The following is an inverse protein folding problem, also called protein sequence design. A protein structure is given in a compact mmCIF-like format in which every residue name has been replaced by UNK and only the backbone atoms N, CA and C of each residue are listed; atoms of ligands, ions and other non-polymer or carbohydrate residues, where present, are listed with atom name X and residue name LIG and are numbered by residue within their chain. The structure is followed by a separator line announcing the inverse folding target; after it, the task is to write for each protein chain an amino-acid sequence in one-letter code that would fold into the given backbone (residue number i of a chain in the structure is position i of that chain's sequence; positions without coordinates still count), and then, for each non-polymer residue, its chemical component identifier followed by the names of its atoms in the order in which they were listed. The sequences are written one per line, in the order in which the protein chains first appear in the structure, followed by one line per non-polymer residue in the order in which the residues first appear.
data_IF_308946638735
#
_entry.id   IF_308946638735
#
_cell.length_a   1.000
_cell.length_b   1.000
_cell.length_c   1.000
_cell.angle_alpha   90.00
_cell.angle_beta   90.00
_cell.angle_gamma   90.00
#
_symmetry.space_group_name_H-M   'P 1'
#
loop_
_entity.id
_entity.type
_entity.pdbx_description
1 polymer ?
#
# COMPACT_ATOMS: atom_id res chain seq x y z
N UNK A 1 74.19 -25.37 -13.33
CA UNK A 1 75.35 -24.78 -12.81
C UNK A 1 75.34 -23.03 -13.55
N UNK A 2 75.45 -22.44 -12.93
CA UNK A 2 75.36 -20.66 -13.45
C UNK A 2 74.43 -20.14 -14.30
N UNK A 3 74.46 -18.84 -14.80
CA UNK A 3 74.02 -17.58 -13.70
C UNK A 3 73.51 -16.92 -14.69
N UNK A 4 72.57 -15.68 -14.10
CA UNK A 4 72.23 -13.86 -14.61
C UNK A 4 71.95 -14.23 -16.70
N UNK A 5 70.87 -12.78 -17.01
CA UNK A 5 70.45 -11.81 -16.30
C UNK A 5 69.72 -11.53 -17.22
N UNK A 6 69.02 -10.11 -16.22
CA UNK A 6 67.82 -9.18 -17.47
C UNK A 6 69.30 -8.03 -18.25
N UNK A 7 68.19 -7.18 -18.92
CA UNK A 7 67.13 -6.37 -19.07
C UNK A 7 66.28 -6.62 -20.42
N UNK A 8 65.77 -5.80 -21.10
CA UNK A 8 64.98 -3.84 -20.51
C UNK A 8 64.05 -3.91 -20.94
N UNK A 9 63.43 -2.59 -21.20
CA UNK A 9 62.10 -2.14 -22.02
C UNK A 9 62.14 -1.41 -22.96
N UNK A 10 60.93 -1.41 -24.01
CA UNK A 10 61.01 -0.36 -25.32
C UNK A 10 59.78 -0.17 -25.31
N UNK A 11 58.35 0.66 -24.68
CA UNK A 11 59.02 2.17 -25.68
C UNK A 11 57.58 2.33 -26.63
N UNK A 12 56.39 2.73 -26.85
CA UNK A 12 55.67 3.62 -27.48
C UNK A 12 54.40 3.69 -26.70
N UNK A 13 54.28 5.19 -26.24
CA UNK A 13 54.14 6.32 -27.08
C UNK A 13 52.42 5.94 -27.87
N UNK A 14 51.95 7.17 -27.11
CA UNK A 14 50.74 8.35 -27.90
C UNK A 14 50.52 9.21 -27.32
N UNK A 15 50.28 10.65 -27.71
CA UNK A 15 49.75 11.46 -28.09
C UNK A 15 50.05 12.45 -26.47
N UNK A 16 49.95 13.46 -26.29
CA UNK A 16 50.14 14.13 -25.19
C UNK A 16 49.11 15.47 -25.49
N UNK A 17 48.33 15.58 -24.80
CA UNK A 17 47.97 16.87 -24.03
C UNK A 17 47.90 18.27 -22.92
N UNK A 18 48.00 19.43 -23.66
CA UNK A 18 48.97 20.13 -22.64
C UNK A 18 47.67 21.14 -22.06
N UNK A 19 47.66 21.05 -20.82
CA UNK A 19 46.38 21.84 -20.04
C UNK A 19 47.46 22.65 -18.69
N UNK A 20 46.84 24.08 -18.61
CA UNK A 20 47.30 24.57 -18.33
C UNK A 20 46.70 24.68 -16.07
N UNK A 21 48.06 24.48 -15.42
CA UNK A 21 47.26 24.85 -13.93
C UNK A 21 47.60 26.48 -13.98
N UNK A 22 45.80 26.87 -13.78
CA UNK A 22 46.00 27.92 -13.12
C UNK A 22 45.59 27.79 -11.77
N UNK A 23 45.67 28.66 -10.89
CA UNK A 23 45.23 28.27 -9.54
C UNK A 23 43.61 29.03 -9.47
N UNK A 24 42.98 28.03 -8.39
CA UNK A 24 42.38 29.11 -7.24
C UNK A 24 41.80 28.10 -6.15
N UNK A 25 41.84 28.18 -5.37
CA UNK A 25 41.20 27.09 -4.03
C UNK A 25 39.79 26.71 -4.34
N UNK A 26 39.24 25.86 -3.79
CA UNK A 26 38.14 25.11 -3.78
C UNK A 26 37.84 23.59 -3.58
N UNK A 27 38.43 22.68 -2.07
CA UNK A 27 38.00 21.89 -2.06
C UNK A 27 36.48 21.80 -1.87
N UNK A 28 35.61 21.39 -2.61
CA UNK A 28 33.94 20.81 -2.27
C UNK A 28 34.18 19.47 -2.51
N UNK A 29 33.30 19.23 -1.54
CA UNK A 29 33.32 17.27 -1.95
C UNK A 29 32.27 17.20 -3.00
N UNK A 30 32.24 16.31 -3.76
CA UNK A 30 31.41 16.01 -3.98
C UNK A 30 30.06 15.00 -3.55
N UNK A 31 28.73 15.85 -2.90
CA UNK A 31 28.19 15.19 -1.77
C UNK A 31 26.97 14.58 -3.24
N UNK A 32 27.39 13.14 -3.14
CA UNK A 32 26.08 11.96 -3.59
C UNK A 32 25.28 12.09 -2.72
N UNK A 33 24.39 12.50 -3.21
CA UNK A 33 23.01 12.45 -2.57
C UNK A 33 21.91 11.65 -2.86
N UNK A 34 21.65 10.68 -1.63
CA UNK A 34 21.23 9.35 -2.35
C UNK A 34 19.86 9.45 -3.18
N UNK A 35 19.82 8.64 -4.37
CA UNK A 35 19.04 8.87 -5.57
C UNK A 35 17.61 7.65 -4.74
N UNK A 36 17.33 7.90 -3.37
CA UNK A 36 16.28 7.42 -2.66
C UNK A 36 14.17 7.68 -2.81
N UNK A 37 13.92 8.03 -3.93
CA UNK A 37 12.56 8.64 -3.44
C UNK A 37 11.87 7.52 -4.09
N UNK A 38 11.81 6.65 -2.49
CA UNK A 38 10.85 5.49 -2.12
C UNK A 38 9.80 5.92 -1.48
N UNK A 39 9.28 6.12 -1.92
CA UNK A 39 7.49 6.55 -1.46
C UNK A 39 7.14 5.47 -0.73
N UNK A 40 5.68 6.27 -0.18
CA UNK A 40 4.91 5.76 1.33
C UNK A 40 6.24 5.08 2.51
N UNK A 41 6.52 6.52 3.54
CA UNK A 41 7.70 6.26 4.22
C UNK A 41 6.28 6.33 5.75
N UNK A 42 5.10 6.28 5.51
CA UNK A 42 4.35 6.66 6.73
C UNK A 42 3.48 5.14 7.30
N UNK A 43 3.06 5.01 8.32
CA UNK A 43 2.06 4.33 8.83
C UNK A 43 0.66 4.71 8.31
N UNK A 44 -0.05 4.22 7.67
CA UNK A 44 -1.11 4.65 7.26
C UNK A 44 -2.42 3.81 8.04
N UNK A 45 -3.40 4.85 8.29
CA UNK A 45 -4.58 3.67 9.25
C UNK A 45 -5.64 3.69 7.78
N UNK A 46 -6.08 2.48 7.35
CA UNK A 46 -7.44 2.46 7.04
C UNK A 46 -8.33 2.07 7.37
N UNK A 47 -9.42 2.57 7.32
CA UNK A 47 -10.90 2.49 7.89
C UNK A 47 -12.06 2.43 7.15
N UNK A 48 -12.67 1.31 7.02
CA UNK A 48 -13.93 0.65 5.94
C UNK A 48 -15.36 1.30 7.56
N UNK A 49 -16.32 1.88 7.36
CA UNK A 49 -17.57 1.74 7.86
C UNK A 49 -18.59 0.96 6.86
N UNK A 50 -19.18 -0.22 6.92
CA UNK A 50 -19.67 -0.76 6.65
C UNK A 50 -21.01 -1.39 7.22
N UNK A 51 -22.34 -1.01 6.03
CA UNK A 51 -23.42 -0.73 6.95
C UNK A 51 -24.38 -1.76 6.29
N UNK A 52 -25.09 -2.72 6.74
CA UNK A 52 -26.44 -3.79 6.32
C UNK A 52 -27.28 -2.73 5.31
N UNK A 53 -27.99 -3.67 4.23
CA UNK A 53 -28.84 -3.02 3.58
C UNK A 53 -30.10 -3.13 3.93
N UNK A 54 -31.19 -2.85 3.67
CA UNK A 54 -32.64 -3.52 3.73
C UNK A 54 -33.28 -4.59 3.82
N UNK A 55 -32.64 -5.54 2.94
CA UNK A 55 -32.57 -6.72 2.51
C UNK A 55 -32.44 -7.69 3.68
N UNK A 56 -31.10 -7.23 4.06
CA UNK A 56 -30.00 -8.03 5.64
C UNK A 56 -31.09 -7.40 6.80
N UNK A 57 -31.12 -6.34 6.65
CA UNK A 57 -31.32 -5.56 8.35
C UNK A 57 -32.75 -4.90 8.19
N UNK A 58 -33.95 -5.07 8.35
CA UNK A 58 -35.09 -4.53 7.86
C UNK A 58 -35.46 -3.09 9.18
N UNK A 59 -34.71 -3.28 9.99
CA UNK A 59 -34.37 -2.05 10.36
C UNK A 59 -33.07 -1.49 10.31
N UNK A 60 -32.60 0.06 10.94
CA UNK A 60 -31.30 0.29 10.27
C UNK A 60 -30.15 -0.01 11.51
N UNK A 61 -29.30 -0.60 11.03
CA UNK A 61 -28.63 -0.44 12.39
C UNK A 61 -26.86 0.44 11.93
N UNK A 62 -26.21 0.00 13.60
CA UNK A 62 -25.10 1.33 13.02
C UNK A 62 -24.21 0.61 12.43
N UNK A 63 -23.54 1.70 11.85
CA UNK A 63 -22.20 0.94 10.66
C UNK A 63 -20.99 0.42 11.30
N UNK A 64 -20.87 -0.99 11.08
CA UNK A 64 -19.63 -1.62 11.47
C UNK A 64 -18.05 -0.91 11.02
N UNK A 65 -17.49 -0.59 11.82
CA UNK A 65 -15.91 -0.40 11.49
C UNK A 65 -14.71 -1.29 11.40
N UNK A 66 -14.88 -1.64 10.41
CA UNK A 66 -13.04 -2.30 10.15
C UNK A 66 -12.55 -1.63 9.85
N UNK A 67 -10.98 -1.85 10.94
CA UNK A 67 -9.61 -1.08 10.65
C UNK A 67 -8.52 -1.83 10.61
N UNK A 68 -7.53 -0.91 10.13
CA UNK A 68 -6.65 -2.05 9.92
C UNK A 68 -5.18 -0.62 9.22
N UNK A 69 -4.11 -1.31 9.67
CA UNK A 69 -3.05 -0.59 9.62
C UNK A 69 -1.54 -1.12 8.27
N UNK A 70 -1.04 0.25 7.65
CA UNK A 70 -0.33 -0.49 6.73
C UNK A 70 0.59 0.20 6.83
N UNK A 71 1.59 -0.39 6.43
CA UNK A 71 3.51 0.12 7.36
C UNK A 71 4.24 0.21 5.86
N UNK A 72 5.57 1.04 6.14
CA UNK A 72 6.27 0.90 5.26
C UNK A 72 7.05 -0.26 4.25
N UNK A 73 7.24 -1.02 5.61
CA UNK A 73 7.58 -2.96 5.51
C UNK A 73 6.58 -3.57 4.98
N UNK A 74 5.03 -3.22 5.78
CA UNK A 74 4.25 -4.01 6.02
C UNK A 74 3.40 -3.53 4.98
N UNK A 75 3.17 -3.49 3.36
CA UNK A 75 2.48 -2.86 2.58
C UNK A 75 0.83 -3.24 2.37
N UNK A 76 0.47 -4.48 2.89
CA UNK A 76 -0.62 -5.69 2.75
C UNK A 76 -1.18 -5.71 4.76
N UNK A 77 -2.34 -5.49 4.19
CA UNK A 77 -2.95 -6.27 5.92
C UNK A 77 -4.65 -6.63 5.79
N UNK A 78 -4.99 -6.96 6.39
CA UNK A 78 -6.64 -8.16 6.09
C UNK A 78 -6.68 -8.30 7.94
N UNK A 79 -7.84 -7.41 7.97
CA UNK A 79 -8.71 -7.29 9.17
C UNK A 79 -10.16 -7.93 8.98
N UNK A 80 -10.30 -8.80 9.87
CA UNK A 80 -11.32 -9.78 9.76
C UNK A 80 -12.14 -9.32 11.41
N UNK A 81 -13.28 -9.20 11.14
CA UNK A 81 -14.52 -8.97 12.76
C UNK A 81 -16.03 -9.71 12.46
N UNK A 82 -15.91 -10.19 13.36
CA UNK A 82 -17.02 -11.10 13.64
C UNK A 82 -18.14 -10.22 14.01
N UNK A 83 -19.63 -10.50 13.52
CA UNK A 83 -20.70 -9.50 13.46
C UNK A 83 -21.90 -10.70 13.85
N UNK A 84 -23.34 -10.13 14.41
CA UNK A 84 -24.06 -10.12 14.40
C UNK A 84 -25.17 -9.39 14.29
N UNK A 85 -25.71 -9.33 12.65
CA UNK A 85 -26.30 -8.39 12.15
C UNK A 85 -26.96 -9.07 10.84
N UNK A 86 -28.31 -8.86 11.07
CA UNK A 86 -29.42 -8.97 10.28
C UNK A 86 -30.93 -9.79 11.06
N UNK A 87 -31.32 -10.24 9.65
CA UNK A 87 -32.82 -10.57 10.13
C UNK A 87 -32.92 -12.18 9.90
N UNK A 88 -34.08 -13.20 10.42
CA UNK A 88 -34.04 -14.56 10.50
C UNK A 88 -33.94 -14.89 8.83
N UNK A 89 -33.98 -14.28 7.67
CA UNK A 89 -33.87 -14.72 6.51
C UNK A 89 -32.41 -14.30 5.96
N UNK A 90 -31.85 -13.42 6.09
CA UNK A 90 -30.23 -13.20 6.04
C UNK A 90 -29.60 -12.23 7.29
N UNK A 91 -28.77 -13.28 7.80
CA UNK A 91 -27.63 -13.20 8.97
C UNK A 91 -26.23 -12.53 8.39
N UNK A 92 -26.04 -11.84 8.55
CA UNK A 92 -24.16 -11.53 8.51
C UNK A 92 -23.75 -11.47 9.65
N UNK A 93 -22.67 -12.59 9.37
CA UNK A 93 -21.80 -13.38 10.53
C UNK A 93 -20.59 -12.33 10.73
N UNK A 94 -19.64 -11.89 9.96
CA UNK A 94 -18.64 -11.33 9.73
C UNK A 94 -18.37 -10.52 8.20
N UNK A 95 -17.58 -9.62 8.65
CA UNK A 95 -16.94 -9.18 7.42
C UNK A 95 -15.51 -8.86 7.31
N UNK A 96 -14.55 -9.10 6.02
CA UNK A 96 -13.33 -9.62 5.85
C UNK A 96 -12.65 -8.45 5.10
N UNK A 97 -11.85 -7.39 5.22
CA UNK A 97 -11.19 -6.44 4.63
C UNK A 97 -9.48 -6.42 4.41
N UNK A 98 -9.57 -6.81 3.23
CA UNK A 98 -8.25 -7.19 2.82
C UNK A 98 -7.51 -5.49 1.76
N UNK A 99 -6.49 -5.29 1.85
CA UNK A 99 -5.83 -4.15 1.77
C UNK A 99 -4.48 -4.45 1.21
N UNK A 100 -3.82 -3.73 -0.32
CA UNK A 100 -2.60 -3.54 -0.18
C UNK A 100 -2.63 -2.28 -0.85
N UNK A 101 -1.26 -1.73 -0.53
CA UNK A 101 -0.86 -0.28 -0.67
C UNK A 101 0.46 -0.39 -1.94
N UNK A 102 0.13 0.73 -2.34
CA UNK A 102 1.65 0.61 -3.64
C UNK A 102 2.06 1.88 -3.89
N UNK A 103 3.28 1.90 -3.61
CA UNK A 103 3.60 3.84 -3.97
C UNK A 103 3.40 4.30 -5.39
N UNK A 104 3.39 5.46 -6.19
CA UNK A 104 3.54 5.88 -7.24
C UNK A 104 4.72 6.00 -7.41
N UNK A 105 5.26 5.63 -8.92
CA UNK A 105 6.62 6.54 -8.99
C UNK A 105 6.80 7.96 -9.84
N UNK A 106 7.73 7.88 -9.54
CA UNK A 106 8.06 9.53 -9.17
C UNK A 106 7.42 10.69 -8.48
N UNK A 107 6.44 10.31 -7.24
CA UNK A 107 5.73 11.39 -7.05
C UNK A 107 6.15 11.57 -5.51
N UNK A 108 5.67 12.41 -4.95
CA UNK A 108 6.29 12.51 -3.13
C UNK A 108 5.75 11.39 -2.55
N UNK A 109 6.36 11.40 -1.25
CA UNK A 109 6.48 10.38 -0.26
C UNK A 109 5.00 10.30 0.02
N UNK A 110 4.35 10.24 0.04
CA UNK A 110 2.67 10.41 0.35
C UNK A 110 1.74 10.39 -1.09
N UNK A 111 2.60 9.43 -1.68
CA UNK A 111 1.19 9.45 -3.30
C UNK A 111 1.58 7.87 -3.47
N UNK A 112 0.27 7.60 -4.04
CA UNK A 112 0.05 5.59 -3.90
C UNK A 112 -1.04 5.17 -4.65
N UNK A 113 -1.13 4.26 -4.36
CA UNK A 113 -2.82 3.48 -4.69
C UNK A 113 -2.55 2.70 -3.52
N UNK A 114 -3.94 2.13 -3.37
CA UNK A 114 -4.85 1.65 -2.01
C UNK A 114 -5.74 0.69 -2.91
N UNK A 115 -5.17 -0.75 -3.31
CA UNK A 115 -5.74 -1.26 -3.79
C UNK A 115 -6.76 -2.05 -2.73
N UNK A 116 -8.26 -2.33 -2.68
CA UNK A 116 -8.89 -3.38 -1.49
C UNK A 116 -9.65 -4.06 -2.17
N UNK A 117 -9.95 -5.21 -1.45
CA UNK A 117 -11.42 -6.52 -1.16
C UNK A 117 -11.95 -6.17 0.07
N UNK A 118 -13.23 -5.85 0.09
CA UNK A 118 -14.12 -6.58 1.04
C UNK A 118 -15.16 -7.72 0.96
N UNK A 119 -15.39 -8.55 1.67
CA UNK A 119 -16.48 -9.42 1.79
C UNK A 119 -16.92 -9.71 2.48
N UNK A 120 -18.48 -9.97 3.09
CA UNK A 120 -19.16 -10.40 3.94
C UNK A 120 -19.55 -12.23 4.10
N UNK A 121 -19.38 -12.77 5.48
CA UNK A 121 -20.03 -13.93 5.19
C UNK A 121 -21.47 -13.65 5.98
N UNK A 122 -22.19 -14.07 4.90
CA UNK A 122 -23.97 -14.20 5.04
C UNK A 122 -24.85 -15.56 5.27
N UNK A 123 -25.24 -16.01 5.99
CA UNK A 123 -26.37 -16.81 6.16
C UNK A 123 -27.19 -16.69 5.25
N UNK A 124 -28.64 -17.15 4.34
CA UNK A 124 -29.42 -17.00 3.94
C UNK A 124 -30.50 -18.37 4.06
N UNK A 125 -31.21 -17.88 5.24
CA UNK A 125 -32.37 -19.09 5.56
C UNK A 125 -33.44 -19.16 5.10
N UNK A 126 -34.17 -19.87 4.32
CA UNK A 126 -35.51 -20.23 4.08
C UNK A 126 -36.01 -21.73 4.60
N UNK A 127 -37.14 -21.23 5.32
CA UNK A 127 -37.77 -22.16 5.98
C UNK A 127 -36.65 -23.20 6.77
N UNK A 128 -36.43 -24.52 6.31
CA UNK A 128 -35.24 -25.73 7.15
C UNK A 128 -34.17 -25.14 6.38
N UNK A 129 -33.84 -24.42 5.50
CA UNK A 129 -32.70 -24.40 4.29
C UNK A 129 -31.50 -23.48 4.80
N UNK A 130 -30.68 -23.64 4.89
CA UNK A 130 -29.42 -22.70 5.35
C UNK A 130 -28.11 -22.47 4.37
N UNK A 131 -28.13 -21.80 3.51
CA UNK A 131 -27.28 -21.52 2.39
C UNK A 131 -26.02 -20.15 3.08
N UNK A 132 -25.02 -20.36 2.74
CA UNK A 132 -23.65 -19.16 2.42
C UNK A 132 -23.70 -18.55 1.35
N UNK A 133 -23.88 -17.27 1.61
CA UNK A 133 -23.47 -15.98 0.73
C UNK A 133 -22.06 -15.24 1.31
N UNK A 134 -20.96 -15.16 0.32
CA UNK A 134 -20.10 -14.64 -0.10
C UNK A 134 -19.76 -13.52 -0.83
N UNK A 135 -20.96 -12.56 -0.67
CA UNK A 135 -20.62 -11.24 -1.55
C UNK A 135 -19.18 -10.31 -1.07
N UNK A 136 -18.39 -10.10 -2.64
CA UNK A 136 -17.49 -9.24 -1.99
C UNK A 136 -17.08 -7.90 -3.09
N UNK A 137 -16.61 -7.03 -3.09
CA UNK A 137 -16.34 -5.45 -3.16
C UNK A 137 -14.82 -5.57 -3.68
N UNK A 138 -14.36 -4.57 -4.52
CA UNK A 138 -12.90 -4.41 -4.58
C UNK A 138 -13.53 -3.33 -5.20
N UNK A 139 -11.71 -2.67 -5.07
CA UNK A 139 -11.33 -1.45 -5.75
C UNK A 139 -10.07 -0.55 -5.43
N UNK A 140 -10.12 0.72 -5.90
CA UNK A 140 -8.62 1.13 -5.70
C UNK A 140 -8.87 2.60 -5.01
N UNK A 141 -8.47 3.08 -4.34
CA UNK A 141 -8.33 4.45 -3.84
C UNK A 141 -6.84 5.30 -4.39
N UNK A 142 -6.74 6.32 -5.15
CA UNK A 142 -5.80 6.73 -4.80
C UNK A 142 -5.68 7.75 -3.67
N UNK A 143 -4.03 7.90 -3.49
CA UNK A 143 -3.32 8.78 -2.69
C UNK A 143 -2.57 9.77 -2.83
N UNK A 144 -3.74 11.06 -2.20
CA UNK A 144 -2.82 12.11 -2.35
C UNK A 144 -2.43 12.89 -0.64
N UNK A 145 -1.06 13.03 -0.83
CA UNK A 145 -0.60 13.14 0.42
C UNK A 145 -0.87 12.19 1.70
N UNK A 146 -1.12 11.45 1.08
CA UNK A 146 -1.08 10.11 1.95
C UNK A 146 -3.05 10.14 2.99
N UNK A 147 -3.52 10.51 1.99
CA UNK A 147 -5.42 10.76 2.53
C UNK A 147 -5.74 10.23 1.31
N UNK A 148 -6.97 9.86 1.10
CA UNK A 148 -8.17 8.91 0.26
C UNK A 148 -8.82 8.60 1.37
N UNK A 149 -10.38 8.50 0.18
CA UNK A 149 -11.58 7.90 0.59
C UNK A 149 -12.36 7.28 -0.96
N UNK A 150 -13.28 6.36 -0.63
CA UNK A 150 -13.83 6.00 -1.80
C UNK A 150 -15.35 5.47 -1.55
N UNK A 151 -16.15 5.61 -1.43
CA UNK A 151 -17.58 5.19 -1.71
C UNK A 151 -17.65 3.34 -2.43
N UNK A 152 -18.01 2.39 -1.82
CA UNK A 152 -17.93 0.77 -1.85
C UNK A 152 -18.74 0.75 -3.18
N UNK A 153 -18.20 0.18 -3.95
CA UNK A 153 -19.50 -0.43 -5.36
C UNK A 153 -20.79 -0.62 -4.82
N UNK A 154 -21.40 -0.43 -5.84
CA UNK A 154 -22.99 -0.99 -5.12
C UNK A 154 -23.19 -2.39 -4.36
N UNK A 155 -23.65 -3.04 -3.76
CA UNK A 155 -24.14 -3.90 -3.37
C UNK A 155 -25.20 -4.71 -2.69
N UNK A 156 -25.92 -5.76 -2.95
CA UNK A 156 -26.97 -6.12 -3.01
C UNK A 156 -27.41 -6.64 -1.13
N UNK A 157 -25.95 -6.40 -0.41
CA UNK A 157 -26.30 -7.17 0.85
C UNK A 157 -25.70 -5.88 1.86
N UNK A 158 -24.81 -5.11 1.90
CA UNK A 158 -23.59 -3.74 2.51
C UNK A 158 -23.69 -2.71 1.58
N UNK A 159 -23.85 -1.42 2.39
CA UNK A 159 -22.93 -0.47 1.79
C UNK A 159 -22.15 0.06 2.33
N UNK A 160 -21.51 1.38 2.10
CA UNK A 160 -20.35 2.07 3.15
C UNK A 160 -19.75 2.41 2.26
N UNK A 161 -18.20 2.80 2.84
CA UNK A 161 -17.55 3.53 2.22
C UNK A 161 -15.78 3.35 3.46
N UNK A 162 -14.59 3.44 2.34
CA UNK A 162 -13.52 3.09 2.70
C UNK A 162 -12.68 4.53 2.66
N UNK A 163 -11.86 4.98 3.55
CA UNK A 163 -10.99 5.68 4.03
C UNK A 163 -9.66 5.49 4.22
N UNK A 164 -8.30 5.82 4.06
CA UNK A 164 -6.90 6.13 4.26
C UNK A 164 -6.55 7.20 4.66
N UNK A 165 -6.20 7.20 5.52
CA UNK A 165 -5.20 8.58 6.27
C UNK A 165 -3.97 8.30 6.83
N UNK A 166 -2.79 9.05 6.46
CA UNK A 166 -1.44 8.68 7.02
C UNK A 166 -1.94 8.92 8.52
N UNK A 167 -0.88 8.53 9.36
CA UNK A 167 -1.16 8.88 11.12
C UNK A 167 -0.35 9.13 11.57
N UNK A 168 1.09 8.78 10.95
CA UNK A 168 2.62 8.89 11.58
C UNK A 168 3.64 8.83 10.44
N UNK A 169 4.70 10.03 10.27
CA UNK A 169 5.84 10.10 9.69
C UNK A 169 6.87 9.00 10.51
N UNK A 170 7.46 7.90 9.86
CA UNK A 170 8.34 6.77 10.42
C UNK A 170 9.98 7.39 10.36
N UNK A 171 9.76 8.44 11.15
CA UNK A 171 11.71 8.81 11.59
C UNK A 171 12.34 9.14 10.49
#
# INVERSE_FOLDING_TARGET
MFFRTSPSLRSSSRRAFLVACTAFGGLLPLASTPVHAEGLDRVYQVKAMVTPTPLVTKTPVSATSLQTQVAPNNRKNMTHIGVDQGDNTYKINAYTLRVRLKPNKNQSNDNGTLTYSLSAAIEHTIGSHTSSILPHTRGTIPLHNGNGQVTLPPNKYFSGTISINAIAAGF
#
